data_IF_574273008484
#
_entry.id   IF_574273008484
#
_cell.length_a   1.000
_cell.length_b   1.000
_cell.length_c   1.000
_cell.angle_alpha   90.00
_cell.angle_beta   90.00
_cell.angle_gamma   90.00
#
_symmetry.space_group_name_H-M   'P 1'
#
loop_
_entity.id
_entity.type
_entity.pdbx_description
1 polymer ?
#
# COMPACT_ATOMS: atom_id res chain seq x y z
N UNK A 1 3.52 43.74 -17.64
CA UNK A 1 2.43 42.29 -17.69
C UNK A 1 1.90 42.64 -16.14
N UNK A 2 0.74 42.74 -15.59
CA UNK A 2 0.32 42.69 -13.86
C UNK A 2 -0.86 41.93 -14.00
N UNK A 3 -0.49 40.53 -13.39
CA UNK A 3 -1.49 39.62 -13.23
C UNK A 3 -2.32 39.63 -12.24
N UNK A 4 -3.50 39.82 -12.95
CA UNK A 4 -4.68 40.01 -11.93
C UNK A 4 -5.32 38.50 -11.30
N UNK A 5 -4.64 39.04 -9.73
CA UNK A 5 -4.70 37.63 -9.30
C UNK A 5 -6.48 37.54 -8.83
N UNK A 6 -7.20 36.89 -9.50
CA UNK A 6 -8.48 36.88 -9.35
C UNK A 6 -8.74 36.42 -7.67
N UNK A 7 -9.38 37.35 -6.82
CA UNK A 7 -9.85 36.80 -5.38
C UNK A 7 -10.71 35.44 -5.49
N UNK A 8 -10.25 34.20 -5.17
CA UNK A 8 -11.11 33.22 -4.98
C UNK A 8 -11.86 33.51 -3.84
N UNK A 9 -13.61 33.13 -4.42
CA UNK A 9 -14.37 33.47 -3.20
C UNK A 9 -14.01 32.14 -2.07
N UNK A 10 -14.02 33.02 -0.84
CA UNK A 10 -13.42 32.41 0.01
C UNK A 10 -14.80 31.30 0.79
N UNK A 11 -14.82 30.03 0.36
CA UNK A 11 -16.02 29.09 0.89
C UNK A 11 -15.16 28.23 1.75
N UNK A 12 -15.05 28.91 3.15
CA UNK A 12 -15.03 27.90 4.31
C UNK A 12 -15.09 26.24 4.30
N UNK A 13 -14.87 25.42 3.56
CA UNK A 13 -14.70 23.84 3.73
C UNK A 13 -14.46 23.55 5.40
N UNK A 14 -15.21 22.97 6.15
CA UNK A 14 -15.10 22.60 7.57
C UNK A 14 -14.12 21.14 7.04
N UNK A 15 -13.34 20.91 8.21
CA UNK A 15 -12.62 19.78 8.56
C UNK A 15 -13.28 18.31 7.74
N UNK A 16 -14.43 18.16 8.39
CA UNK A 16 -14.86 16.73 8.20
C UNK A 16 -15.19 17.17 6.46
N UNK A 17 -15.93 17.88 5.35
CA UNK A 17 -16.40 18.15 4.62
C UNK A 17 -14.67 17.78 3.60
N UNK A 18 -13.72 18.87 3.75
CA UNK A 18 -12.45 18.52 3.17
C UNK A 18 -11.94 16.78 3.44
N UNK A 19 -11.74 16.03 4.60
CA UNK A 19 -11.98 14.71 4.85
C UNK A 19 -12.60 13.92 3.67
N UNK A 20 -14.21 14.29 3.62
CA UNK A 20 -14.90 13.48 2.53
C UNK A 20 -14.76 13.49 1.41
N UNK A 21 -14.00 14.84 0.66
CA UNK A 21 -14.07 15.13 -0.26
C UNK A 21 -12.34 14.24 -0.80
N UNK A 22 -11.88 14.33 0.00
CA UNK A 22 -10.67 13.86 -0.19
C UNK A 22 -10.50 12.01 -0.17
N UNK A 23 -11.73 11.58 0.70
CA UNK A 23 -11.64 10.45 0.69
C UNK A 23 -12.24 9.82 -0.80
N UNK A 24 -13.57 10.60 -0.85
CA UNK A 24 -14.22 10.49 -2.43
C UNK A 24 -13.32 10.58 -3.98
N UNK A 25 -12.45 11.28 -3.45
CA UNK A 25 -11.33 11.37 -4.58
C UNK A 25 -10.72 10.10 -4.50
N UNK A 26 -9.77 10.07 -3.66
CA UNK A 26 -9.35 8.18 -3.35
C UNK A 26 -10.20 7.24 -3.59
N UNK A 27 -11.76 7.26 -3.22
CA UNK A 27 -12.28 6.10 -3.70
C UNK A 27 -12.56 5.97 -5.14
N UNK A 28 -12.98 7.34 -5.88
CA UNK A 28 -13.33 7.15 -6.91
C UNK A 28 -12.07 6.59 -7.99
N UNK A 29 -10.66 7.07 -7.90
CA UNK A 29 -10.07 6.20 -8.28
C UNK A 29 -9.71 6.43 -10.05
N UNK A 30 -10.25 6.99 -10.60
CA UNK A 30 -10.28 7.86 -11.90
C UNK A 30 -10.52 9.08 -12.01
N UNK A 31 -10.84 10.05 -11.52
CA UNK A 31 -11.01 11.42 -11.22
C UNK A 31 -9.46 11.93 -11.06
N UNK A 32 -8.91 12.83 -12.09
CA UNK A 32 -7.93 13.40 -11.80
C UNK A 32 -7.70 14.55 -11.17
N UNK A 33 -6.76 14.94 -10.47
CA UNK A 33 -6.73 16.56 -9.68
C UNK A 33 -7.38 17.85 -10.16
N UNK A 34 -7.20 17.92 -11.37
CA UNK A 34 -7.49 18.75 -12.00
C UNK A 34 -9.20 19.33 -12.12
N UNK A 35 -10.06 17.75 -12.74
CA UNK A 35 -11.65 17.74 -12.45
C UNK A 35 -12.18 17.54 -10.61
N UNK A 36 -11.00 17.36 -9.75
CA UNK A 36 -11.89 17.42 -8.49
C UNK A 36 -11.21 18.76 -8.27
N UNK A 37 -10.47 19.60 -8.15
CA UNK A 37 -10.00 21.03 -7.86
C UNK A 37 -11.12 22.00 -8.38
N UNK A 38 -11.63 21.81 -10.01
CA UNK A 38 -12.51 22.33 -10.65
C UNK A 38 -14.35 21.89 -10.20
N UNK A 39 -14.55 20.86 -9.65
CA UNK A 39 -15.58 20.40 -8.82
C UNK A 39 -15.79 21.25 -7.82
N UNK A 40 -14.93 21.24 -6.81
CA UNK A 40 -14.46 21.94 -5.59
C UNK A 40 -14.10 23.98 -5.40
N UNK A 41 -13.60 24.27 -6.84
CA UNK A 41 -13.62 25.63 -6.82
C UNK A 41 -12.28 25.93 -6.16
N UNK A 42 -11.24 24.82 -5.93
CA UNK A 42 -10.44 25.56 -5.07
C UNK A 42 -9.04 25.57 -6.38
N UNK A 43 -7.83 25.38 -5.95
CA UNK A 43 -6.89 25.75 -6.21
C UNK A 43 -5.86 24.62 -5.99
N UNK A 44 -4.84 23.76 -7.05
CA UNK A 44 -4.24 22.58 -6.69
C UNK A 44 -3.13 22.78 -5.52
N UNK A 45 -2.90 23.81 -5.33
CA UNK A 45 -2.15 24.13 -4.16
C UNK A 45 -2.96 23.71 -2.83
N UNK A 46 -4.14 24.37 -3.07
CA UNK A 46 -5.20 24.09 -1.70
C UNK A 46 -5.45 22.82 -1.61
N UNK A 47 -5.83 21.77 -3.01
CA UNK A 47 -6.02 20.37 -2.45
C UNK A 47 -4.63 19.74 -2.05
N UNK A 48 -3.78 19.92 -2.61
CA UNK A 48 -2.38 19.66 -1.96
C UNK A 48 -1.75 19.97 -0.52
N UNK A 49 -2.18 21.39 0.12
CA UNK A 49 -2.08 21.44 1.41
C UNK A 49 -3.25 20.35 2.12
N UNK A 50 -4.50 20.28 1.53
CA UNK A 50 -5.80 19.48 2.24
C UNK A 50 -5.33 18.04 1.97
N UNK A 51 -4.56 17.33 0.94
CA UNK A 51 -4.38 15.93 0.97
C UNK A 51 -2.63 16.09 2.22
N UNK A 52 -1.88 16.71 2.22
CA UNK A 52 -0.79 16.90 3.35
C UNK A 52 -1.68 16.96 5.13
N UNK A 53 -2.34 17.56 5.02
CA UNK A 53 -2.63 18.06 6.74
C UNK A 53 -3.70 16.93 7.01
N UNK A 54 -4.74 16.18 5.98
CA UNK A 54 -5.82 14.97 6.14
C UNK A 54 -5.45 13.78 5.55
N UNK A 55 -4.27 13.82 4.75
CA UNK A 55 -4.29 12.48 4.15
C UNK A 55 -3.38 11.09 4.58
N UNK A 56 -2.74 11.91 5.98
CA UNK A 56 -2.58 10.71 6.99
C UNK A 56 -3.88 10.29 7.68
N UNK A 57 -4.73 11.38 7.97
CA UNK A 57 -5.84 10.63 9.14
C UNK A 57 -6.59 9.98 8.10
N UNK A 58 -6.85 9.90 6.97
CA UNK A 58 -7.22 8.96 6.23
C UNK A 58 -6.47 7.59 5.86
N UNK A 59 -4.91 7.80 6.51
CA UNK A 59 -4.31 6.18 6.27
C UNK A 59 -4.61 5.56 8.04
N UNK A 60 -4.81 6.35 8.95
CA UNK A 60 -4.52 6.17 10.32
C UNK A 60 -6.14 5.33 10.33
N UNK A 61 -7.17 5.57 9.66
CA UNK A 61 -8.39 4.28 10.13
C UNK A 61 -8.43 3.22 9.87
N UNK A 62 -7.17 2.98 9.24
CA UNK A 62 -6.93 1.71 8.34
C UNK A 62 -5.96 1.14 8.19
N UNK A 63 -4.61 1.19 8.78
CA UNK A 63 -3.04 0.92 8.98
C UNK A 63 -2.88 0.41 10.33
N UNK A 64 -3.04 -0.71 10.92
CA UNK A 64 -2.36 -1.10 12.00
C UNK A 64 -0.99 -0.16 12.32
N UNK A 65 -0.88 0.49 13.19
CA UNK A 65 0.35 1.68 13.47
C UNK A 65 1.04 0.52 14.38
N UNK A 66 2.19 -0.41 14.32
CA UNK A 66 2.39 -1.01 15.06
C UNK A 66 3.87 -1.97 14.27
N UNK A 67 4.20 -2.89 15.33
CA UNK A 67 4.71 -4.41 14.88
C UNK A 67 3.71 -5.64 14.41
N UNK A 68 3.89 -5.43 12.95
CA UNK A 68 3.11 -6.97 12.54
C UNK A 68 3.41 -8.11 13.16
N UNK A 69 3.00 -8.81 14.08
CA UNK A 69 3.58 -10.37 14.35
C UNK A 69 3.81 -11.04 13.36
N UNK A 70 5.03 -11.47 13.22
CA UNK A 70 5.21 -12.81 12.16
C UNK A 70 4.88 -13.67 12.61
N UNK A 71 4.05 -14.74 12.08
CA UNK A 71 3.70 -15.93 12.41
C UNK A 71 5.24 -16.51 12.26
N UNK A 72 5.81 -17.34 13.18
CA UNK A 72 6.71 -18.23 12.72
C UNK A 72 6.08 -19.93 13.11
N UNK A 73 4.47 -20.21 13.06
CA UNK A 73 4.69 -21.33 12.65
C UNK A 73 5.23 -21.93 11.53
N UNK A 74 6.20 -23.13 11.53
CA UNK A 74 6.43 -23.85 10.66
C UNK A 74 5.38 -23.95 9.15
N UNK A 75 5.40 -23.46 8.44
CA UNK A 75 4.94 -23.50 7.06
C UNK A 75 4.88 -24.61 6.83
N UNK A 76 4.11 -26.07 6.99
CA UNK A 76 4.07 -26.73 6.22
C UNK A 76 3.89 -26.77 4.64
N UNK A 77 5.00 -26.97 4.08
CA UNK A 77 5.13 -26.89 2.57
C UNK A 77 4.95 -28.32 2.08
N UNK A 78 3.63 -28.23 2.16
CA UNK A 78 3.14 -29.16 1.23
C UNK A 78 4.00 -29.87 -0.41
N UNK A 79 4.76 -30.51 -0.04
CA UNK A 79 5.73 -30.93 -1.21
C UNK A 79 5.01 -30.63 -2.38
N UNK A 80 5.35 -30.08 -3.15
CA UNK A 80 4.95 -29.62 -4.56
C UNK A 80 5.62 -30.90 -5.18
N UNK A 81 5.12 -31.57 -5.57
CA UNK A 81 5.80 -32.97 -5.80
C UNK A 81 6.32 -32.00 -7.75
N UNK A 82 7.68 -32.83 -7.51
CA UNK A 82 8.60 -32.13 -8.92
C UNK A 82 9.34 -31.05 -8.71
N UNK A 83 9.37 -30.38 -7.60
CA UNK A 83 10.71 -29.33 -7.65
C UNK A 83 11.78 -29.88 -6.87
N UNK A 84 12.82 -29.67 -7.58
CA UNK A 84 14.33 -29.84 -7.25
C UNK A 84 14.10 -29.14 -5.53
N UNK A 85 14.90 -29.98 -4.53
CA UNK A 85 15.00 -29.55 -2.90
C UNK A 85 16.57 -29.06 -2.99
N UNK A 86 17.23 -29.87 -3.41
CA UNK A 86 18.44 -29.73 -3.76
C UNK A 86 19.89 -30.28 -4.31
N UNK A 87 20.47 -29.66 -4.88
CA UNK A 87 21.88 -30.87 -5.39
C UNK A 87 23.07 -30.17 -5.22
N UNK A 88 24.17 -32.03 -4.67
CA UNK A 88 25.25 -31.78 -4.40
C UNK A 88 25.99 -32.83 -5.18
N UNK A 89 26.84 -32.50 -6.15
CA UNK A 89 27.57 -33.42 -6.90
C UNK A 89 27.18 -33.82 -7.88
N UNK A 90 26.42 -33.13 -8.52
CA UNK A 90 24.94 -34.05 -9.24
C UNK A 90 24.23 -35.14 -8.59
N UNK A 91 24.24 -35.01 -7.14
CA UNK A 91 23.07 -36.09 -6.37
C UNK A 91 21.67 -34.82 -6.51
N UNK A 92 20.83 -35.21 -7.37
CA UNK A 92 19.74 -34.27 -7.14
C UNK A 92 18.57 -34.77 -6.06
N UNK A 93 18.46 -33.77 -4.96
CA UNK A 93 17.38 -33.97 -3.47
C UNK A 93 15.83 -33.53 -4.44
N UNK A 94 14.93 -34.38 -4.15
CA UNK A 94 13.52 -34.17 -4.46
C UNK A 94 12.81 -33.66 -3.27
N UNK A 95 13.79 -33.77 -2.18
CA UNK A 95 12.90 -33.39 -0.84
C UNK A 95 14.03 -33.46 0.13
N UNK A 96 13.62 -32.97 1.03
CA UNK A 96 14.61 -32.94 2.48
C UNK A 96 14.95 -34.29 2.83
N UNK A 97 16.40 -34.57 3.24
CA UNK A 97 16.65 -36.04 3.34
C UNK A 97 17.54 -35.57 4.89
N UNK A 98 17.38 -36.02 5.77
CA UNK A 98 17.75 -36.54 7.00
C UNK A 98 19.08 -37.02 6.87
N UNK A 99 20.45 -36.68 7.71
CA UNK A 99 22.07 -37.02 7.07
C UNK A 99 22.12 -38.36 7.70
N UNK A 100 21.34 -38.81 8.69
CA UNK A 100 21.27 -40.60 9.01
C UNK A 100 20.72 -41.28 8.28
N UNK A 101 19.63 -40.81 7.36
CA UNK A 101 19.05 -41.99 6.26
C UNK A 101 20.10 -42.04 5.11
N UNK A 102 20.65 -40.86 4.94
CA UNK A 102 21.58 -41.30 3.93
C UNK A 102 22.67 -42.17 4.03
N UNK A 103 23.07 -41.97 5.96
CA UNK A 103 24.33 -43.07 6.40
C UNK A 103 24.17 -44.20 5.95
N UNK A 104 22.87 -44.92 6.44
CA UNK A 104 22.19 -46.08 6.54
C UNK A 104 22.93 -46.44 4.97
N UNK A 105 22.46 -46.09 3.84
CA UNK A 105 22.57 -46.56 2.32
C UNK A 105 23.68 -46.75 2.01
N UNK A 106 24.82 -46.51 2.43
CA UNK A 106 26.44 -46.27 2.46
C UNK A 106 26.72 -47.34 3.12
#
# INVERSE_FOLDING_TARGET
>A
MKRKKSSVTSHQFSEQEIISALEQFTQAGNISVKEFTAAFQISAATFYNWRKRYGNQLVESNAPVGFIDVDLSPVQQEPVSGTIFAEYRGIVFYQRVEPSYLKALL
#
